data_IF_791820901338
#
_entry.id   IF_791820901338
#
_cell.length_a   1.000
_cell.length_b   1.000
_cell.length_c   1.000
_cell.angle_alpha   90.00
_cell.angle_beta   90.00
_cell.angle_gamma   90.00
#
_symmetry.space_group_name_H-M   'P 1'
#
loop_
_entity.id
_entity.type
_entity.pdbx_description
1 polymer ?
#
# COMPACT_ATOMS: atom_id res chain seq x y z
N UNK A 1 4.53 -5.59 -37.52
CA UNK A 1 3.16 -5.48 -36.60
C UNK A 1 3.02 -6.45 -35.78
N UNK A 2 4.13 -6.33 -34.34
CA UNK A 2 3.98 -7.49 -33.29
C UNK A 2 2.85 -6.87 -32.52
N UNK A 3 1.72 -7.62 -31.85
CA UNK A 3 0.83 -6.92 -30.77
C UNK A 3 1.65 -7.00 -29.77
N UNK A 4 1.12 -6.19 -28.71
CA UNK A 4 1.61 -5.71 -27.43
C UNK A 4 0.29 -6.42 -26.20
N UNK A 5 0.96 -7.71 -25.62
CA UNK A 5 -0.27 -7.97 -24.92
C UNK A 5 -0.38 -7.10 -23.73
N UNK A 6 -1.41 -7.00 -23.43
CA UNK A 6 -2.01 -6.21 -21.87
C UNK A 6 -1.89 -6.75 -20.96
N UNK A 7 -0.97 -6.80 -20.25
CA UNK A 7 -0.92 -8.30 -18.65
C UNK A 7 -1.80 -7.25 -17.74
N UNK A 8 -2.91 -6.86 -17.75
CA UNK A 8 -3.07 -6.29 -16.31
C UNK A 8 -2.73 -7.22 -15.02
N UNK A 9 -2.06 -6.73 -14.17
CA UNK A 9 -1.44 -6.78 -13.11
C UNK A 9 -3.33 -7.07 -12.18
N UNK A 10 -3.27 -7.81 -11.13
CA UNK A 10 -4.70 -7.34 -10.36
C UNK A 10 -3.62 -8.10 -9.25
N UNK A 11 -3.46 -7.09 -8.31
CA UNK A 11 -2.51 -7.44 -7.18
C UNK A 11 -3.87 -7.13 -5.89
N UNK A 12 -3.56 -8.32 -5.24
CA UNK A 12 -4.35 -8.13 -3.95
C UNK A 12 -5.76 -9.08 -3.42
N UNK A 13 -6.00 -10.14 -3.98
CA UNK A 13 -7.05 -10.85 -3.43
C UNK A 13 -6.77 -11.15 -1.38
N UNK A 14 -6.82 -9.89 -0.93
CA UNK A 14 -7.40 -10.53 0.77
C UNK A 14 -7.96 -11.13 1.22
N UNK A 15 -7.07 -12.44 1.64
CA UNK A 15 -8.47 -13.51 2.04
C UNK A 15 -8.50 -13.27 3.99
N UNK A 16 -9.77 -12.65 3.63
CA UNK A 16 -10.05 -12.34 5.28
C UNK A 16 -10.02 -13.41 5.89
N UNK A 17 -9.29 -14.03 7.18
CA UNK A 17 -9.78 -15.00 7.78
C UNK A 17 -10.57 -14.56 8.73
N UNK A 18 -11.63 -15.16 9.28
CA UNK A 18 -12.85 -15.33 10.79
C UNK A 18 -12.38 -15.09 11.59
N UNK A 19 -12.10 -13.75 12.08
CA UNK A 19 -12.34 -13.70 13.93
C UNK A 19 -13.45 -14.21 14.04
N UNK A 20 -13.55 -15.08 14.78
CA UNK A 20 -14.62 -15.44 15.86
C UNK A 20 -14.27 -15.49 17.01
N UNK A 21 -14.87 -14.75 18.14
CA UNK A 21 -14.88 -14.51 19.57
C UNK A 21 -16.12 -14.06 19.92
N UNK A 22 -17.18 -14.64 20.14
CA UNK A 22 -17.91 -14.97 21.28
C UNK A 22 -18.62 -14.20 22.27
N UNK A 23 -19.64 -14.44 22.62
CA UNK A 23 -21.00 -13.98 23.24
C UNK A 23 -20.57 -14.25 24.98
N UNK A 24 -20.84 -13.17 25.31
CA UNK A 24 -21.30 -13.26 26.97
C UNK A 24 -21.46 -12.09 27.81
N UNK A 25 -23.14 -12.02 27.91
CA UNK A 25 -23.48 -11.49 29.00
C UNK A 25 -23.40 -10.28 29.55
N UNK A 26 -24.39 -9.74 29.70
CA UNK A 26 -25.17 -8.56 30.48
C UNK A 26 -25.07 -8.64 31.76
N UNK A 27 -24.25 -7.54 32.46
CA UNK A 27 -24.48 -7.26 33.84
C UNK A 27 -25.18 -5.90 33.43
N UNK A 28 -26.18 -5.11 33.94
CA UNK A 28 -26.63 -4.25 34.07
C UNK A 28 -26.57 -2.73 35.70
N UNK A 29 -26.42 -1.99 35.55
CA UNK A 29 -27.08 -0.81 36.63
C UNK A 29 -25.82 -0.04 36.48
N UNK A 30 -26.08 1.72 36.15
CA UNK A 30 -26.16 2.92 37.24
C UNK A 30 -25.32 3.61 37.41
N UNK A 31 -24.81 5.20 37.66
CA UNK A 31 -25.71 6.24 36.88
C UNK A 31 -24.17 7.02 37.22
N UNK A 32 -24.79 8.54 36.45
CA UNK A 32 -24.20 9.47 37.01
C UNK A 32 -23.18 10.39 35.88
N UNK A 33 -23.97 10.71 34.94
CA UNK A 33 -23.95 12.41 34.11
C UNK A 33 -22.69 13.14 34.63
N UNK A 34 -22.54 13.39 33.18
CA UNK A 34 -22.06 14.92 32.61
C UNK A 34 -21.97 14.81 31.59
N UNK A 35 -23.68 15.94 30.78
CA UNK A 35 -23.63 15.89 29.56
C UNK A 35 -22.89 17.20 28.66
N UNK A 36 -22.01 16.97 27.71
CA UNK A 36 -21.99 17.81 26.57
C UNK A 36 -22.32 17.29 25.34
N UNK A 37 -23.33 18.14 24.70
CA UNK A 37 -24.38 18.09 23.87
C UNK A 37 -23.44 18.03 22.55
N UNK A 38 -23.16 17.12 21.98
CA UNK A 38 -22.72 16.31 20.74
C UNK A 38 -23.69 16.06 19.82
N UNK A 39 -24.39 17.25 18.98
CA UNK A 39 -24.81 17.16 17.82
C UNK A 39 -25.13 15.90 16.98
N UNK A 40 -25.82 14.71 17.17
CA UNK A 40 -26.38 14.09 16.32
C UNK A 40 -26.56 14.18 15.02
N UNK A 41 -25.32 14.24 13.89
CA UNK A 41 -25.64 13.83 12.69
C UNK A 41 -24.80 12.43 12.18
N UNK A 42 -25.17 11.48 12.05
CA UNK A 42 -24.93 10.34 11.67
C UNK A 42 -24.34 10.60 10.14
N UNK A 43 -22.97 9.96 9.47
CA UNK A 43 -22.25 10.19 8.43
C UNK A 43 -23.25 9.21 7.73
N UNK A 44 -23.78 9.88 6.37
CA UNK A 44 -24.09 9.11 5.20
C UNK A 44 -23.04 8.73 4.50
N UNK A 45 -22.34 7.60 4.52
CA UNK A 45 -21.47 6.67 3.57
C UNK A 45 -21.70 6.44 2.53
N UNK A 46 -21.77 7.73 1.74
CA UNK A 46 -21.85 6.91 0.41
C UNK A 46 -21.19 6.30 -0.41
N UNK A 47 -20.99 4.80 0.37
CA UNK A 47 -19.79 3.41 -0.53
C UNK A 47 -20.86 4.00 -1.73
N UNK A 48 -20.23 4.19 -2.67
CA UNK A 48 -19.53 3.96 -3.73
C UNK A 48 -18.91 1.96 -3.86
N UNK A 49 -19.89 1.24 -4.09
CA UNK A 49 -19.16 -0.05 -4.57
C UNK A 49 -18.84 -0.42 -6.01
N UNK A 50 -18.08 -0.43 -6.39
CA UNK A 50 -17.62 -0.63 -7.43
C UNK A 50 -17.71 -2.61 -7.46
N UNK A 51 -18.53 -2.72 -8.69
CA UNK A 51 -19.17 -3.80 -9.17
C UNK A 51 -18.11 -4.95 -8.91
N UNK A 52 -18.81 -6.05 -8.14
CA UNK A 52 -17.99 -7.28 -7.92
C UNK A 52 -17.81 -8.11 -9.36
N UNK A 53 -17.03 -8.18 -10.25
CA UNK A 53 -16.62 -9.41 -10.65
C UNK A 53 -17.18 -10.46 -10.68
N UNK A 54 -18.32 -10.90 -10.86
CA UNK A 54 -19.05 -12.29 -11.10
C UNK A 54 -18.46 -12.78 -12.14
N UNK A 55 -17.36 -13.75 -12.12
CA UNK A 55 -17.55 -14.92 -13.23
C UNK A 55 -18.05 -15.98 -12.75
N UNK A 56 -19.49 -16.19 -13.61
CA UNK A 56 -20.56 -17.87 -13.74
C UNK A 56 -19.74 -18.61 -14.13
N UNK A 57 -19.32 -20.28 -13.44
CA UNK A 57 -18.68 -21.09 -13.77
C UNK A 57 -18.95 -21.59 -15.10
N UNK A 58 -18.89 -21.63 -16.13
CA UNK A 58 -18.41 -22.14 -17.67
C UNK A 58 -18.38 -24.06 -17.13
N UNK A 59 -19.34 -24.59 -17.27
CA UNK A 59 -18.80 -25.84 -17.04
C UNK A 59 -18.03 -26.84 -18.07
N UNK A 60 -16.91 -27.29 -17.95
CA UNK A 60 -16.51 -27.89 -18.83
C UNK A 60 -16.18 -29.19 -18.11
N UNK A 61 -16.67 -30.64 -18.50
CA UNK A 61 -17.09 -31.61 -18.60
C UNK A 61 -15.51 -32.55 -18.44
N UNK A 62 -15.34 -33.25 -17.21
CA UNK A 62 -14.32 -33.89 -17.16
C UNK A 62 -13.64 -34.73 -18.02
N UNK A 63 -12.94 -35.51 -18.72
CA UNK A 63 -12.33 -35.69 -19.42
C UNK A 63 -11.52 -36.93 -18.40
N UNK A 64 -12.35 -37.73 -18.13
CA UNK A 64 -11.77 -39.17 -17.36
C UNK A 64 -10.28 -39.78 -17.50
N UNK A 65 -9.28 -39.35 -16.58
CA UNK A 65 -8.03 -40.10 -16.48
C UNK A 65 -7.43 -41.01 -15.51
N UNK A 66 -7.65 -42.09 -15.43
CA UNK A 66 -7.68 -43.10 -14.42
C UNK A 66 -6.90 -43.41 -13.23
N UNK A 67 -7.66 -43.11 -12.09
CA UNK A 67 -7.35 -43.99 -10.98
C UNK A 67 -6.47 -44.73 -10.43
N UNK A 68 -5.67 -44.40 -9.66
CA UNK A 68 -5.28 -44.81 -8.68
C UNK A 68 -5.15 -44.48 -7.81
N UNK A 69 -6.76 -45.39 -7.29
CA UNK A 69 -6.89 -45.40 -5.66
C UNK A 69 -5.61 -45.69 -4.53
N UNK A 70 -5.21 -44.69 -4.10
CA UNK A 70 -5.18 -44.88 -2.41
C UNK A 70 -5.88 -44.40 -1.81
N UNK A 71 -5.69 -45.27 -0.94
CA UNK A 71 -7.19 -45.16 0.27
C UNK A 71 -7.45 -44.46 1.32
N UNK A 72 -8.48 -44.30 1.72
CA UNK A 72 -9.15 -42.85 2.46
C UNK A 72 -8.36 -43.04 3.86
N UNK A 73 -7.33 -44.07 4.21
CA UNK A 73 -6.88 -44.07 5.33
C UNK A 73 -5.20 -43.84 5.19
N UNK A 74 -4.70 -43.50 4.11
CA UNK A 74 -3.27 -42.75 4.13
C UNK A 74 -3.31 -41.35 4.27
N UNK A 75 -4.50 -40.65 4.18
CA UNK A 75 -5.10 -39.17 4.51
C UNK A 75 -4.34 -38.97 5.84
N UNK A 76 -4.42 -39.58 7.01
CA UNK A 76 -3.73 -39.11 8.16
C UNK A 76 -2.83 -38.91 8.53
N UNK A 77 -1.60 -39.80 7.57
CA UNK A 77 0.13 -39.93 7.85
C UNK A 77 0.20 -37.91 7.05
N UNK A 78 -0.49 -37.32 7.24
CA UNK A 78 0.36 -36.38 6.45
C UNK A 78 1.61 -36.15 7.96
N UNK A 79 2.53 -36.58 8.19
CA UNK A 79 3.73 -35.93 8.80
C UNK A 79 4.03 -34.54 9.36
N UNK A 80 3.64 -34.16 10.83
CA UNK A 80 3.95 -33.10 11.09
C UNK A 80 4.77 -32.27 10.42
N UNK A 81 4.57 -31.08 9.63
CA UNK A 81 5.96 -30.22 9.61
C UNK A 81 6.83 -29.80 10.87
N UNK A 82 6.29 -30.15 11.69
CA UNK A 82 6.72 -29.27 12.99
C UNK A 82 8.16 -30.62 13.07
N UNK A 83 8.36 -31.96 12.23
CA UNK A 83 9.39 -32.42 12.60
C UNK A 83 10.20 -32.51 11.51
N UNK A 84 9.83 -31.78 10.47
CA UNK A 84 10.77 -31.20 9.22
C UNK A 84 11.65 -30.27 9.58
N UNK A 85 13.19 -30.40 8.93
CA UNK A 85 13.95 -29.13 9.07
C UNK A 85 14.38 -29.03 8.00
N UNK A 86 13.91 -29.36 6.83
CA UNK A 86 14.10 -28.63 5.34
C UNK A 86 13.13 -27.62 4.83
N UNK A 87 12.90 -26.55 4.99
CA UNK A 87 12.38 -25.67 4.51
C UNK A 87 11.78 -26.00 3.08
N UNK A 88 12.65 -26.13 2.33
CA UNK A 88 11.75 -26.23 0.76
C UNK A 88 11.07 -27.64 0.74
N UNK A 89 11.25 -29.03 1.78
CA UNK A 89 10.05 -30.06 1.75
C UNK A 89 8.89 -29.20 2.19
N UNK A 90 8.87 -28.54 3.25
CA UNK A 90 8.09 -28.27 4.03
C UNK A 90 7.54 -26.81 3.25
N UNK A 91 7.43 -26.46 2.00
CA UNK A 91 7.28 -25.30 1.45
C UNK A 91 6.28 -26.32 -0.26
N UNK A 92 6.87 -26.80 -0.23
CA UNK A 92 6.52 -27.42 -1.43
C UNK A 92 5.26 -28.65 -0.92
N UNK A 93 5.00 -29.01 0.34
CA UNK A 93 4.42 -29.64 1.10
C UNK A 93 2.98 -28.94 0.56
N UNK A 94 3.57 -27.70 1.33
CA UNK A 94 2.60 -26.30 1.36
C UNK A 94 1.55 -26.55 -0.07
N UNK A 95 2.65 -26.41 -0.62
CA UNK A 95 2.06 -26.19 -1.77
C UNK A 95 1.10 -27.15 -2.68
N UNK A 96 1.62 -28.10 -2.24
CA UNK A 96 1.01 -29.85 -2.72
C UNK A 96 -0.53 -29.37 -2.02
N UNK A 97 -0.34 -29.63 -0.76
CA UNK A 97 -1.79 -28.90 -0.37
C UNK A 97 -2.90 -28.49 -0.55
N UNK A 98 -2.68 -27.04 -1.12
CA UNK A 98 -2.60 -25.86 -2.03
C UNK A 98 -3.73 -26.13 -2.77
N UNK A 99 -2.97 -26.99 -3.80
CA UNK A 99 -3.43 -27.69 -5.09
C UNK A 99 -4.44 -28.53 -5.21
N UNK A 100 -4.90 -28.79 -3.77
CA UNK A 100 -5.68 -30.05 -3.83
C UNK A 100 -7.10 -29.35 -3.25
N UNK A 101 -8.12 -29.52 -4.01
CA UNK A 101 -9.64 -28.93 -3.31
C UNK A 101 -10.05 -29.39 -2.45
N UNK A 102 -10.60 -28.48 -1.65
CA UNK A 102 -10.94 -28.66 -0.34
C UNK A 102 -9.99 -28.81 1.21
N UNK A 103 -9.07 -28.66 0.93
CA UNK A 103 -7.81 -28.63 1.64
C UNK A 103 -7.23 -27.30 2.69
N UNK A 104 -8.27 -26.00 2.74
CA UNK A 104 -7.62 -24.78 2.88
C UNK A 104 -7.62 -24.29 4.18
N UNK A 105 -8.78 -25.16 5.20
CA UNK A 105 -8.55 -25.33 6.78
C UNK A 105 -6.95 -26.13 6.93
N UNK A 106 -6.55 -27.56 6.48
CA UNK A 106 -5.37 -27.99 6.59
C UNK A 106 -4.27 -27.04 6.29
N UNK A 107 -4.13 -26.56 5.16
CA UNK A 107 -3.67 -25.26 4.63
C UNK A 107 -2.80 -24.62 5.76
N UNK A 108 -4.14 -23.92 6.23
CA UNK A 108 -3.64 -22.73 7.12
C UNK A 108 -3.30 -23.27 8.64
N UNK A 109 -3.70 -24.74 9.29
CA UNK A 109 -3.16 -25.34 9.96
C UNK A 109 -1.23 -25.59 9.80
N UNK A 110 -1.12 -26.23 8.90
CA UNK A 110 -0.29 -26.03 8.43
C UNK A 110 0.74 -25.44 8.92
N UNK A 111 0.91 -24.02 7.91
CA UNK A 111 0.82 -22.72 7.50
C UNK A 111 1.34 -21.97 8.89
N UNK A 112 0.07 -22.27 10.23
CA UNK A 112 0.69 -21.82 11.28
C UNK A 112 1.83 -22.63 12.22
N UNK A 113 1.42 -24.12 11.78
CA UNK A 113 2.78 -24.86 11.96
C UNK A 113 4.31 -23.90 12.09
N UNK A 114 4.06 -23.60 10.36
CA UNK A 114 5.04 -23.21 10.11
C UNK A 114 5.91 -21.97 10.93
N UNK A 115 5.04 -21.15 10.63
CA UNK A 115 5.12 -19.93 11.64
C UNK A 115 5.33 -20.21 12.98
N UNK A 116 5.32 -20.93 13.36
CA UNK A 116 5.36 -21.47 15.00
C UNK A 116 7.03 -22.02 15.00
N UNK A 117 7.63 -22.43 13.81
CA UNK A 117 8.55 -23.27 13.88
C UNK A 117 9.57 -22.33 13.58
N UNK A 118 9.54 -20.93 12.73
CA UNK A 118 10.28 -20.11 12.52
C UNK A 118 10.37 -19.15 13.50
N UNK A 119 9.60 -18.87 14.66
CA UNK A 119 9.39 -18.33 15.57
C UNK A 119 10.37 -18.62 16.53
N UNK A 120 10.68 -19.93 16.58
CA UNK A 120 10.94 -20.98 17.30
C UNK A 120 12.47 -21.29 17.33
N UNK A 121 12.75 -21.90 16.25
CA UNK A 121 14.39 -21.90 15.37
C UNK A 121 14.80 -20.93 14.38
N UNK A 122 15.87 -20.31 14.99
CA UNK A 122 16.83 -19.06 13.93
C UNK A 122 17.10 -20.17 12.75
N UNK A 123 17.85 -21.10 12.83
CA UNK A 123 18.57 -21.70 11.23
C UNK A 123 16.84 -22.23 10.65
N UNK A 124 15.88 -22.52 10.84
CA UNK A 124 14.77 -22.15 9.86
C UNK A 124 15.10 -20.89 9.47
N UNK A 125 14.78 -19.69 10.18
CA UNK A 125 14.88 -18.15 9.64
C UNK A 125 15.36 -18.36 8.38
N UNK A 126 16.65 -18.21 8.90
CA UNK A 126 18.06 -18.15 7.76
C UNK A 126 17.80 -19.58 6.43
N UNK A 127 17.70 -20.30 6.59
CA UNK A 127 16.59 -21.28 5.62
C UNK A 127 16.35 -20.53 4.38
N UNK A 128 14.75 -19.81 4.96
CA UNK A 128 13.67 -19.19 4.54
C UNK A 128 14.56 -18.10 3.85
N UNK A 129 15.13 -17.11 4.08
CA UNK A 129 15.77 -16.34 3.79
C UNK A 129 17.05 -16.35 2.86
N UNK A 130 17.73 -17.19 2.76
CA UNK A 130 18.57 -18.05 1.66
C UNK A 130 17.65 -18.05 0.69
N UNK A 131 16.05 -18.92 0.91
CA UNK A 131 15.75 -19.85 -0.61
C UNK A 131 14.84 -18.05 -0.98
N UNK A 132 14.42 -17.37 0.00
CA UNK A 132 14.00 -15.82 -0.36
C UNK A 132 14.91 -15.43 -1.65
N UNK A 133 15.71 -15.36 -1.37
CA UNK A 133 16.79 -14.41 -2.37
C UNK A 133 17.15 -15.13 -3.36
N UNK A 134 17.07 -16.32 -3.58
CA UNK A 134 16.85 -17.62 -4.88
C UNK A 134 15.72 -17.46 -5.32
N UNK A 135 15.14 -17.46 -4.94
CA UNK A 135 13.32 -17.69 -5.41
C UNK A 135 13.30 -16.21 -6.55
N UNK A 136 12.42 -16.96 -8.02
CA UNK A 136 12.05 -16.14 -8.74
C UNK A 136 10.84 -15.06 -7.98
N UNK A 137 10.58 -13.74 -8.37
CA UNK A 137 9.34 -13.01 -7.53
C UNK A 137 8.18 -13.10 -7.97
N UNK A 138 8.05 -13.89 -8.98
CA UNK A 138 6.27 -14.80 -9.20
C UNK A 138 6.21 -15.50 -8.84
N UNK A 139 6.96 -16.44 -8.32
CA UNK A 139 6.61 -17.51 -7.45
C UNK A 139 6.34 -17.80 -6.59
N UNK A 140 5.16 -18.63 -6.16
CA UNK A 140 4.09 -18.53 -5.08
C UNK A 140 5.33 -19.24 -3.62
N UNK A 141 6.18 -19.82 -4.13
CA UNK A 141 7.31 -20.29 -3.08
C UNK A 141 7.74 -18.06 -2.70
N UNK A 142 8.12 -17.61 -3.12
CA UNK A 142 8.81 -16.40 -2.41
C UNK A 142 7.45 -15.72 -1.79
N UNK A 143 6.62 -15.51 -2.24
CA UNK A 143 5.23 -14.98 -1.49
C UNK A 143 5.22 -16.12 -0.34
N UNK A 144 4.86 -17.61 -0.23
CA UNK A 144 4.99 -18.02 1.11
C UNK A 144 5.46 -17.84 1.98
N UNK A 145 7.64 -17.60 1.61
CA UNK A 145 8.54 -17.81 2.36
C UNK A 145 8.46 -16.33 2.78
N UNK A 146 8.00 -14.74 2.44
CA UNK A 146 7.99 -13.85 2.76
C UNK A 146 6.52 -13.65 4.16
N UNK A 147 5.84 -14.19 3.75
CA UNK A 147 4.81 -14.50 4.60
C UNK A 147 4.78 -15.20 5.56
N UNK A 148 5.51 -16.52 5.66
CA UNK A 148 6.56 -17.17 7.12
C UNK A 148 7.61 -16.09 7.70
N UNK A 149 8.55 -15.47 6.71
CA UNK A 149 8.80 -14.59 7.55
C UNK A 149 8.44 -13.23 8.44
N UNK A 150 6.94 -12.95 8.09
CA UNK A 150 6.65 -11.84 8.56
C UNK A 150 6.24 -12.29 10.02
N UNK A 151 6.24 -13.64 10.52
CA UNK A 151 5.71 -13.64 12.20
C UNK A 151 7.61 -13.62 12.59
N UNK A 152 8.82 -13.43 12.28
CA UNK A 152 9.61 -12.84 12.86
C UNK A 152 9.29 -11.34 13.86
N UNK A 153 9.50 -11.02 14.66
CA UNK A 153 9.69 -9.98 15.61
C UNK A 153 10.14 -8.99 14.77
N UNK A 154 9.10 -7.58 14.72
CA UNK A 154 9.31 -6.63 13.47
C UNK A 154 10.94 -6.27 13.19
N UNK A 155 11.88 -6.06 14.14
CA UNK A 155 12.93 -5.66 14.01
C UNK A 155 13.93 -6.88 13.36
N UNK A 156 13.99 -7.95 13.75
CA UNK A 156 14.64 -9.16 13.19
C UNK A 156 14.17 -9.29 11.64
N UNK A 157 12.47 -9.06 11.21
CA UNK A 157 12.00 -9.36 9.95
C UNK A 157 12.44 -8.06 9.14
N UNK A 158 13.23 -6.38 9.64
CA UNK A 158 13.20 -5.89 9.04
C UNK A 158 15.02 -6.00 8.51
N UNK A 159 15.48 -6.34 9.85
CA UNK A 159 17.22 -6.62 9.37
C UNK A 159 17.15 -7.73 8.42
N UNK A 160 16.45 -8.93 8.35
CA UNK A 160 16.57 -9.91 7.53
C UNK A 160 16.23 -9.44 5.78
N UNK A 161 15.28 -8.82 5.93
CA UNK A 161 14.51 -8.00 4.59
C UNK A 161 15.62 -7.18 3.93
N UNK A 162 16.11 -6.06 4.73
CA UNK A 162 16.70 -4.63 4.13
C UNK A 162 18.39 -5.77 3.67
N UNK A 163 18.66 -6.51 4.80
CA UNK A 163 19.97 -7.98 4.46
C UNK A 163 20.32 -8.37 2.92
N UNK A 164 18.58 -8.68 2.41
CA UNK A 164 18.57 -9.72 1.34
C UNK A 164 18.21 -8.56 0.33
N UNK A 165 17.73 -7.31 0.74
CA UNK A 165 17.38 -6.07 -0.94
C UNK A 165 18.99 -5.46 -0.73
N UNK A 166 19.88 -5.44 0.44
CA UNK A 166 21.12 -4.27 0.06
C UNK A 166 21.92 -5.56 -0.84
N UNK A 167 21.59 -7.02 -1.33
CA UNK A 167 22.39 -7.57 -2.12
C UNK A 167 21.95 -7.06 -3.17
N UNK A 168 21.17 -6.83 -4.14
CA UNK A 168 20.51 -6.16 -5.18
C UNK A 168 20.82 -4.89 -5.44
N UNK A 169 21.12 -3.83 -4.66
CA UNK A 169 21.57 -2.89 -4.93
C UNK A 169 22.67 -2.56 -6.01
N UNK A 170 23.74 -3.73 -6.29
CA UNK A 170 24.29 -3.38 -7.46
C UNK A 170 24.19 -3.88 -8.54
N UNK A 171 22.73 -4.76 -8.70
CA UNK A 171 22.30 -4.96 -10.01
C UNK A 171 20.67 -4.38 -10.30
N UNK A 172 20.46 -3.03 -9.92
CA UNK A 172 18.77 -2.26 -10.11
C UNK A 172 19.16 -1.78 -11.61
N UNK A 173 19.65 -1.92 -12.79
CA UNK A 173 19.31 -2.31 -14.07
C UNK A 173 18.54 -3.31 -14.36
N UNK A 174 18.41 -4.60 -13.88
CA UNK A 174 17.67 -5.80 -14.14
C UNK A 174 16.43 -5.36 -13.60
N UNK A 175 15.21 -5.77 -14.23
CA UNK A 175 14.15 -5.43 -13.66
C UNK A 175 13.78 -5.96 -12.88
N UNK A 176 13.80 -7.14 -12.60
CA UNK A 176 13.77 -9.05 -11.95
C UNK A 176 14.25 -8.31 -10.69
N UNK A 177 15.71 -7.82 -10.49
CA UNK A 177 16.73 -7.54 -9.72
C UNK A 177 15.95 -6.23 -8.61
N UNK A 178 15.24 -4.96 -9.71
CA UNK A 178 14.88 -4.24 -9.09
C UNK A 178 13.54 -4.46 -8.56
N UNK A 179 12.38 -5.50 -9.42
CA UNK A 179 11.43 -5.39 -8.79
C UNK A 179 11.35 -6.18 -6.90
N UNK A 180 12.11 -7.00 -7.27
CA UNK A 180 12.53 -7.50 -5.77
C UNK A 180 13.10 -6.80 -4.83
N UNK A 181 14.28 -6.15 -5.29
CA UNK A 181 14.59 -4.94 -4.17
C UNK A 181 13.11 -3.83 -3.54
N UNK A 182 12.32 -3.36 -4.24
CA UNK A 182 11.45 -3.13 -3.68
C UNK A 182 10.12 -3.68 -3.00
N UNK A 183 10.05 -4.82 -3.47
CA UNK A 183 9.00 -5.66 -2.68
C UNK A 183 9.29 -6.01 -1.55
N UNK A 184 10.98 -6.16 -1.44
CA UNK A 184 11.85 -6.58 0.42
C UNK A 184 11.51 -5.28 0.78
N UNK A 185 11.73 -4.03 0.33
CA UNK A 185 12.13 -2.77 1.23
C UNK A 185 10.39 -2.45 1.46
N UNK A 186 9.85 -2.96 0.92
CA UNK A 186 8.08 -2.03 1.23
C UNK A 186 7.45 -3.02 2.00
N UNK A 187 7.64 -4.43 2.50
CA UNK A 187 7.41 -5.46 3.23
C UNK A 187 8.23 -5.12 4.73
N UNK A 188 8.76 -4.55 4.84
CA UNK A 188 9.72 -3.47 6.47
C UNK A 188 8.76 -2.74 6.37
N UNK A 189 8.99 -2.20 8.22
CA UNK A 189 8.18 -2.06 8.72
C UNK A 189 8.68 -0.84 9.21
N UNK A 190 9.95 -0.58 9.15
CA UNK A 190 10.55 0.59 10.16
C UNK A 190 11.00 1.32 8.59
N UNK A 191 11.87 2.60 9.18
CA UNK A 191 11.84 3.59 8.32
C UNK A 191 13.61 3.10 7.89
N UNK A 192 13.52 2.93 6.45
CA UNK A 192 15.18 2.60 5.97
C UNK A 192 15.96 3.55 5.86
N UNK A 193 16.94 3.56 7.04
CA UNK A 193 17.62 4.51 7.35
C UNK A 193 19.21 4.11 6.71
N UNK A 194 19.43 3.03 5.92
CA UNK A 194 20.68 2.85 5.79
C UNK A 194 20.58 3.61 4.25
N UNK A 195 22.03 4.40 4.09
CA UNK A 195 22.46 5.24 3.68
C UNK A 195 23.11 4.44 1.67
N UNK A 196 23.60 3.66 2.12
CA UNK A 196 23.34 2.62 0.36
C UNK A 196 21.86 2.84 -0.12
N UNK A 197 21.03 1.89 1.03
CA UNK A 197 19.84 1.70 0.31
C UNK A 197 19.22 2.79 -0.35
N UNK A 198 19.31 4.24 0.63
CA UNK A 198 18.59 5.43 0.26
C UNK A 198 19.30 5.60 -1.08
N UNK A 199 20.41 5.57 -1.63
CA UNK A 199 20.97 6.06 -2.63
C UNK A 199 20.69 4.82 -3.78
N UNK A 200 20.33 3.86 -3.57
CA UNK A 200 19.90 2.65 -4.53
C UNK A 200 18.56 3.39 -4.81
N UNK A 201 17.31 3.19 -3.97
CA UNK A 201 16.43 3.68 -4.31
C UNK A 201 16.42 5.26 -4.74
N UNK A 202 17.25 5.99 -4.46
CA UNK A 202 17.22 7.51 -5.27
C UNK A 202 18.12 7.19 -7.23
N UNK A 203 18.84 6.20 -6.62
CA UNK A 203 19.36 5.47 -8.43
C UNK A 203 18.16 5.02 -9.31
N UNK A 204 17.44 4.43 -8.52
CA UNK A 204 15.63 3.90 -9.29
C UNK A 204 14.92 5.12 -10.00
N UNK A 205 15.42 6.25 -9.33
CA UNK A 205 14.12 7.37 -9.41
C UNK A 205 15.06 8.23 -10.61
N UNK A 206 15.89 8.33 -10.60
CA UNK A 206 16.96 8.47 -11.95
C UNK A 206 17.03 8.07 -12.86
N UNK A 207 16.37 6.68 -12.88
CA UNK A 207 16.77 6.05 -14.45
C UNK A 207 15.54 6.17 -15.53
N UNK A 208 16.07 6.80 -16.44
CA UNK A 208 15.19 7.36 -17.45
C UNK A 208 14.24 5.92 -18.11
N UNK A 209 14.73 4.48 -18.02
CA UNK A 209 14.01 3.30 -18.52
C UNK A 209 13.32 3.20 -17.67
N UNK A 210 13.18 3.37 -16.49
CA UNK A 210 11.90 2.97 -15.13
C UNK A 210 10.58 3.61 -15.30
N UNK A 211 9.77 3.09 -15.24
CA UNK A 211 8.29 3.64 -15.65
C UNK A 211 8.13 4.67 -14.58
N UNK A 212 6.99 5.80 -14.47
CA UNK A 212 6.55 6.86 -13.27
C UNK A 212 6.11 5.71 -12.12
N UNK A 213 5.31 4.50 -12.28
CA UNK A 213 4.51 3.68 -11.04
C UNK A 213 6.19 3.38 -10.43
N UNK A 214 7.32 2.70 -10.65
CA UNK A 214 8.21 2.30 -10.19
C UNK A 214 8.68 3.44 -9.49
N UNK A 215 9.09 4.44 -9.83
CA UNK A 215 9.93 5.60 -9.29
C UNK A 215 9.42 6.17 -8.28
N UNK A 216 7.54 6.32 -8.02
CA UNK A 216 7.14 6.53 -7.25
C UNK A 216 7.08 5.77 -5.93
N UNK A 217 6.95 4.38 -6.23
CA UNK A 217 6.88 3.44 -5.07
C UNK A 217 8.57 3.47 -4.41
N UNK A 218 9.67 3.54 -5.41
CA UNK A 218 11.06 3.90 -4.53
C UNK A 218 11.09 5.47 -3.91
N UNK A 219 10.69 6.43 -4.45
CA UNK A 219 10.25 7.48 -3.82
C UNK A 219 9.21 7.41 -2.44
N UNK A 220 8.44 6.19 -2.04
CA UNK A 220 7.47 6.30 -0.86
C UNK A 220 7.89 5.88 0.27
N UNK A 221 9.15 4.99 0.14
CA UNK A 221 10.42 4.31 0.72
C UNK A 221 11.31 5.50 1.14
N UNK A 222 11.44 6.28 0.99
CA UNK A 222 12.19 7.43 0.79
C UNK A 222 11.77 8.36 1.89
N UNK A 223 12.56 9.08 2.96
CA UNK A 223 12.10 10.16 3.98
C UNK A 223 12.60 11.25 3.97
N UNK A 224 11.68 12.00 3.30
CA UNK A 224 12.73 13.77 3.23
C UNK A 224 13.48 14.21 3.81
N UNK A 225 13.24 14.01 5.09
CA UNK A 225 14.45 14.46 6.29
C UNK A 225 15.88 13.58 5.94
N UNK A 226 15.82 12.91 5.02
CA UNK A 226 17.64 11.77 5.51
C UNK A 226 18.20 12.49 3.84
N UNK A 227 17.66 13.42 3.16
CA UNK A 227 17.83 13.82 1.55
C UNK A 227 18.80 15.27 2.20
N UNK A 228 19.63 15.33 1.38
CA UNK A 228 20.11 16.77 1.32
C UNK A 228 18.76 17.56 0.33
N UNK A 229 19.92 19.33 0.04
CA UNK A 229 18.41 19.75 -0.84
C UNK A 229 19.08 19.38 -2.05
N UNK A 230 19.95 19.54 -2.45
CA UNK A 230 20.35 19.43 -4.15
C UNK A 230 19.30 17.85 -4.71
N UNK A 231 19.84 16.68 -3.91
CA UNK A 231 18.55 15.42 -3.91
C UNK A 231 17.40 15.71 -4.05
N UNK A 232 16.77 16.36 -3.23
CA UNK A 232 15.17 16.62 -2.87
C UNK A 232 15.05 17.83 -4.12
N UNK A 233 15.62 18.70 -4.88
CA UNK A 233 15.80 19.71 -5.90
C UNK A 233 15.50 18.82 -7.45
N UNK A 234 16.03 17.95 -7.41
CA UNK A 234 16.74 16.75 -8.19
C UNK A 234 14.88 16.31 -8.79
N UNK A 235 14.52 15.58 -7.45
CA UNK A 235 13.17 14.92 -7.19
C UNK A 235 12.56 15.98 -7.94
N UNK A 236 12.02 17.28 -6.86
CA UNK A 236 11.33 18.02 -7.31
C UNK A 236 10.96 18.39 -9.11
N UNK A 237 12.24 18.62 -9.58
CA UNK A 237 12.68 19.17 -11.23
C UNK A 237 12.14 17.63 -11.51
N UNK A 238 11.78 16.34 -11.34
CA UNK A 238 11.59 15.32 -12.26
C UNK A 238 10.23 14.64 -11.83
N UNK A 239 9.93 15.15 -10.37
CA UNK A 239 7.94 15.07 -10.57
C UNK A 239 7.30 16.02 -11.05
N UNK A 240 7.98 17.30 -11.25
CA UNK A 240 7.09 18.48 -11.51
C UNK A 240 7.44 18.40 -13.28
N UNK A 241 8.31 17.39 -13.82
CA UNK A 241 8.21 17.19 -15.31
C UNK A 241 7.26 16.14 -15.47
N UNK A 242 7.14 15.23 -14.62
CA UNK A 242 6.44 13.94 -14.89
C UNK A 242 4.72 14.63 -14.69
N UNK A 243 4.38 15.44 -14.09
CA UNK A 243 3.01 16.01 -13.67
C UNK A 243 2.89 16.85 -15.17
N UNK A 244 4.24 17.72 -15.77
CA UNK A 244 3.58 18.28 -16.40
C UNK A 244 3.59 17.75 -18.27
N UNK A 245 4.25 16.41 -18.39
CA UNK A 245 3.93 15.43 -19.50
C UNK A 245 3.22 14.32 -19.35
N UNK A 246 2.25 13.84 -18.08
CA UNK A 246 1.57 12.85 -17.87
C UNK A 246 0.21 13.14 -17.99
N UNK A 247 -0.32 12.09 -18.58
CA UNK A 247 -2.18 12.39 -18.54
C UNK A 247 -2.87 12.80 -17.27
N UNK A 248 -3.69 13.74 -17.17
CA UNK A 248 -3.93 14.20 -15.86
C UNK A 248 -3.99 13.20 -14.56
N UNK A 249 -4.71 11.86 -14.73
CA UNK A 249 -4.81 11.02 -13.87
C UNK A 249 -3.65 10.12 -13.28
N UNK A 250 -2.83 10.37 -14.45
CA UNK A 250 -1.79 9.67 -14.11
C UNK A 250 -0.62 10.56 -13.12
N UNK A 251 -0.44 11.94 -13.73
CA UNK A 251 -0.22 13.16 -12.72
C UNK A 251 -0.71 13.43 -11.32
N UNK A 252 -1.74 12.92 -11.28
CA UNK A 252 -2.52 13.27 -10.23
C UNK A 252 -1.81 12.21 -8.67
N UNK A 253 -1.33 11.04 -9.07
CA UNK A 253 -0.54 10.54 -8.45
C UNK A 253 0.54 10.56 -8.11
N UNK A 254 1.57 11.29 -9.01
CA UNK A 254 3.00 12.03 -8.56
C UNK A 254 2.12 13.40 -7.53
N UNK A 255 1.44 13.99 -7.64
CA UNK A 255 1.32 15.33 -6.99
C UNK A 255 1.34 15.34 -5.07
N UNK A 256 0.89 13.83 -4.51
CA UNK A 256 1.69 13.76 -3.19
C UNK A 256 2.69 13.60 -2.56
N UNK A 257 3.74 12.96 -3.73
CA UNK A 257 5.35 12.69 -3.68
C UNK A 257 5.94 14.59 -3.53
N UNK A 258 5.29 14.73 -4.91
CA UNK A 258 6.21 16.70 -5.30
C UNK A 258 6.14 17.62 -3.83
N UNK A 259 4.83 17.24 -3.29
CA UNK A 259 4.48 18.17 -2.11
C UNK A 259 5.13 17.34 -0.57
N UNK A 260 5.62 16.72 -0.39
CA UNK A 260 6.01 15.46 0.31
C UNK A 260 7.51 16.23 0.39
N UNK A 261 8.09 15.94 -0.82
CA UNK A 261 9.39 16.38 -0.83
C UNK A 261 9.91 17.63 -1.03
N UNK A 262 8.70 18.81 -1.39
CA UNK A 262 8.86 20.19 -1.28
C UNK A 262 8.74 20.86 0.18
N UNK A 263 9.88 21.91 0.40
CA UNK A 263 9.99 21.94 1.67
C UNK A 263 8.90 23.14 2.30
N UNK A 264 8.66 23.54 3.60
CA UNK A 264 7.68 24.60 3.69
C UNK A 264 7.16 25.58 2.72
N UNK A 265 8.38 26.33 2.45
CA UNK A 265 8.46 27.52 1.43
C UNK A 265 7.94 27.19 0.27
N UNK A 266 8.37 26.27 0.09
CA UNK A 266 7.97 26.09 -1.58
C UNK A 266 6.70 25.06 -1.64
N UNK A 267 6.38 24.06 -0.61
CA UNK A 267 4.84 23.53 -0.42
C UNK A 267 3.83 24.01 -1.18
N UNK A 268 3.74 25.52 -0.58
CA UNK A 268 2.49 25.92 -0.45
C UNK A 268 2.15 27.04 -2.49
N UNK A 269 3.97 27.28 -2.29
CA UNK A 269 3.77 28.12 -3.74
C UNK A 269 3.30 26.66 -4.73
N UNK A 270 3.82 25.66 -4.50
CA UNK A 270 3.38 24.82 -5.57
C UNK A 270 2.09 24.09 -5.63
N UNK A 271 1.47 23.51 -4.15
CA UNK A 271 0.17 23.10 -4.38
C UNK A 271 -0.62 24.73 -5.09
N UNK A 272 -0.48 25.83 -4.21
CA UNK A 272 -1.27 26.66 -5.48
C UNK A 272 -1.39 27.14 -6.80
N UNK A 273 -0.26 26.58 -7.46
CA UNK A 273 0.25 26.24 -9.19
C UNK A 273 -0.42 25.43 -8.85
N UNK A 274 -0.44 23.98 -8.70
CA UNK A 274 -1.13 23.25 -8.86
C UNK A 274 -2.80 22.67 -9.00
N UNK A 275 -3.21 23.99 -7.92
CA UNK A 275 -4.76 24.32 -7.74
C UNK A 275 -5.02 25.45 -8.68
N UNK A 276 -4.37 25.78 -9.49
CA UNK A 276 -4.73 26.71 -10.67
C UNK A 276 -5.94 25.90 -11.58
N UNK A 277 -6.72 27.05 -12.20
CA UNK A 277 -8.28 26.71 -12.81
C UNK A 277 -7.26 26.24 -14.35
N UNK A 278 -6.28 26.69 -14.56
CA UNK A 278 -5.64 25.87 -15.97
C UNK A 278 -4.94 24.61 -15.61
N UNK A 279 -4.96 23.82 -14.82
CA UNK A 279 -4.86 22.48 -14.34
C UNK A 279 -5.92 21.47 -14.30
N UNK A 280 -6.02 20.32 -14.66
CA UNK A 280 -6.93 19.33 -14.74
C UNK A 280 -7.54 19.09 -13.30
N UNK A 281 -8.54 18.66 -13.62
CA UNK A 281 -9.08 18.82 -11.65
C UNK A 281 -8.92 17.39 -11.37
N UNK A 282 -8.23 16.09 -11.86
CA UNK A 282 -7.45 15.38 -10.97
C UNK A 282 -5.97 15.63 -10.74
N UNK A 283 -5.53 16.41 -11.01
CA UNK A 283 -4.53 17.21 -10.37
C UNK A 283 -4.97 18.24 -9.08
N UNK A 284 -5.73 18.71 -9.15
CA UNK A 284 -6.19 19.95 -8.58
C UNK A 284 -6.65 19.29 -6.85
N UNK A 285 -7.73 18.14 -7.17
CA UNK A 285 -8.16 17.20 -6.32
C UNK A 285 -6.99 16.52 -5.66
N UNK A 286 -5.94 15.76 -6.47
CA UNK A 286 -4.71 15.26 -5.22
C UNK A 286 -4.40 16.49 -4.52
N UNK A 287 -4.06 17.32 -4.62
CA UNK A 287 -3.49 18.47 -3.73
C UNK A 287 -4.87 18.43 -2.65
N UNK A 288 -6.24 18.68 -2.82
CA UNK A 288 -6.90 19.15 -1.93
C UNK A 288 -6.68 17.68 -1.04
N UNK A 289 -6.77 16.35 -1.60
CA UNK A 289 -6.46 14.75 -0.69
C UNK A 289 -5.20 14.82 -0.02
N UNK A 290 -4.32 15.60 -0.25
CA UNK A 290 -3.52 15.82 0.31
C UNK A 290 -3.47 16.58 1.51
N UNK A 291 -4.27 17.75 1.52
CA UNK A 291 -4.27 18.61 2.26
C UNK A 291 -5.46 17.79 3.81
N UNK A 292 -6.67 17.07 2.82
CA UNK A 292 -7.35 16.44 4.17
C UNK A 292 -6.73 15.53 4.85
N UNK A 293 -5.47 14.70 4.37
CA UNK A 293 -4.97 13.51 4.98
C UNK A 293 -4.24 14.08 5.80
N UNK A 294 -3.52 15.10 5.86
CA UNK A 294 -2.76 15.47 6.65
C UNK A 294 -1.16 15.98 6.33
N UNK A 295 -1.30 14.89 5.13
CA UNK A 295 0.03 15.13 4.48
C UNK A 295 0.80 16.19 4.18
N UNK A 296 0.13 16.98 4.56
CA UNK A 296 0.80 18.45 4.16
C UNK A 296 0.08 19.48 5.28
N UNK A 297 1.36 20.50 5.67
CA UNK A 297 0.97 21.37 6.99
C UNK A 297 -0.04 22.25 6.06
N UNK A 298 -1.34 22.39 6.95
CA UNK A 298 -1.87 23.79 6.22
C UNK A 298 -1.47 25.76 6.57
N UNK A 299 -1.21 26.16 5.44
CA UNK A 299 -0.37 27.40 5.16
C UNK A 299 -1.66 28.42 4.84
N UNK A 300 -1.30 29.85 5.51
CA UNK A 300 -2.34 30.92 5.28
C UNK A 300 -2.32 31.38 3.95
N UNK A 301 -1.23 30.63 3.01
CA UNK A 301 -1.65 30.83 1.48
C UNK A 301 -2.26 30.03 0.95
N UNK A 302 -2.05 28.77 1.38
CA UNK A 302 -3.08 27.86 0.99
C UNK A 302 -4.65 28.20 1.02
N UNK A 303 -5.08 28.44 2.56
CA UNK A 303 -6.01 29.16 2.92
C UNK A 303 -6.60 29.72 1.80
N UNK A 304 -6.01 30.73 1.69
CA UNK A 304 -6.41 32.34 0.61
C UNK A 304 -6.81 31.54 -0.30
N UNK A 305 -5.79 30.23 -1.37
CA UNK A 305 -6.28 29.88 -2.76
C UNK A 305 -7.43 29.20 -2.08
N UNK A 306 -7.62 28.26 -1.43
CA UNK A 306 -8.84 27.54 -0.99
C UNK A 306 -10.61 28.23 -1.11
N UNK A 307 -9.99 30.31 0.08
CA UNK A 307 -11.33 30.32 0.18
C UNK A 307 -11.67 31.05 -1.30
N UNK A 308 -10.41 31.21 -2.46
CA UNK A 308 -10.57 31.68 -3.76
C UNK A 308 -11.88 30.37 -4.57
N UNK A 309 -11.23 29.48 -4.27
CA UNK A 309 -11.69 28.31 -5.04
C UNK A 309 -13.26 27.76 -4.19
N UNK A 310 -13.65 27.85 -2.97
CA UNK A 310 -14.57 28.12 -2.43
C UNK A 310 -15.52 29.34 -2.60
N UNK A 311 -15.19 30.14 -2.71
CA UNK A 311 -16.29 31.20 -3.08
C UNK A 311 -16.56 31.53 -4.86
N UNK A 312 -15.78 30.68 -5.17
CA UNK A 312 -16.34 30.42 -6.75
C UNK A 312 -17.44 29.70 -6.83
N UNK A 313 -18.35 30.16 -7.86
CA UNK A 313 -19.68 29.14 -7.83
C UNK A 313 -19.08 28.32 -9.38
N UNK A 314 -18.56 28.81 -10.11
CA UNK A 314 -18.20 28.28 -11.53
C UNK A 314 -17.19 27.24 -11.15
N UNK A 315 -16.58 27.05 -10.51
CA UNK A 315 -15.61 26.54 -10.43
C UNK A 315 -16.09 24.62 -9.36
N UNK A 316 -15.81 23.92 -10.57
CA UNK A 316 -16.51 22.11 -9.78
C UNK A 316 -15.75 21.91 -8.18
N UNK A 317 -14.68 22.57 -7.98
CA UNK A 317 -13.85 22.10 -6.93
C UNK A 317 -14.55 22.87 -5.54
N UNK A 318 -15.48 23.93 -5.54
CA UNK A 318 -15.61 24.68 -4.70
C UNK A 318 -16.11 24.10 -3.26
N UNK A 319 -17.18 23.09 -3.00
CA UNK A 319 -17.26 22.22 -2.65
C UNK A 319 -16.20 21.38 -1.73
N UNK A 320 -15.34 21.03 -1.90
CA UNK A 320 -14.24 19.82 -1.54
C UNK A 320 -13.56 21.08 -0.82
N UNK A 321 -13.21 22.47 -2.02
CA UNK A 321 -12.50 23.70 -1.02
C UNK A 321 -12.72 23.75 0.10
N UNK A 322 -14.07 23.93 0.62
CA UNK A 322 -15.00 24.02 1.53
C UNK A 322 -14.42 22.88 2.72
N UNK A 323 -15.41 21.93 2.52
CA UNK A 323 -14.89 20.82 3.38
C UNK A 323 -13.80 20.60 4.04
N UNK A 324 -12.76 21.06 3.08
CA UNK A 324 -11.41 20.98 3.62
C UNK A 324 -10.77 22.34 4.29
N UNK A 325 -11.24 23.55 3.92
CA UNK A 325 -11.14 24.56 4.72
C UNK A 325 -11.87 24.50 6.32
N UNK A 326 -13.15 24.02 6.85
CA UNK A 326 -13.49 23.61 7.31
C UNK A 326 -13.29 22.45 8.51
N UNK A 327 -12.52 21.69 7.85
CA UNK A 327 -11.91 20.43 8.14
C UNK A 327 -10.60 20.60 8.74
N UNK A 328 -9.51 21.47 7.97
CA UNK A 328 -7.89 21.44 8.00
C UNK A 328 -7.40 23.00 8.24
N UNK A 329 -8.25 23.77 8.50
CA UNK A 329 -8.05 25.54 8.70
C UNK A 329 -8.76 25.73 9.80
N UNK A 330 -8.05 26.21 10.33
CA UNK A 330 -8.49 27.56 11.64
C UNK A 330 -9.23 28.86 10.94
N UNK A 331 -10.81 28.74 11.22
CA UNK A 331 -11.03 29.99 10.29
C UNK A 331 -11.80 30.76 11.41
N UNK A 332 -11.69 32.04 10.93
CA UNK A 332 -12.22 33.54 11.57
C UNK A 332 -13.93 33.61 11.51
N UNK A 333 -14.30 34.62 12.46
CA UNK A 333 -16.10 34.43 12.09
C UNK A 333 -16.57 35.21 10.87
N UNK A 334 -15.58 35.91 10.03
CA UNK A 334 -15.63 36.61 8.91
C UNK A 334 -15.60 35.21 7.74
N UNK A 335 -14.35 34.83 7.82
CA UNK A 335 -14.18 33.65 7.05
C UNK A 335 -14.97 32.54 7.20
N UNK A 336 -15.90 31.81 8.03
CA UNK A 336 -16.80 30.75 8.80
C UNK A 336 -17.90 31.61 7.83
N UNK A 337 -18.44 32.97 8.02
CA UNK A 337 -19.61 33.54 7.28
C UNK A 337 -19.89 33.94 6.29
N UNK A 338 -18.52 33.45 5.12
CA UNK A 338 -18.69 33.97 4.00
C UNK A 338 -18.60 32.34 2.99
N UNK A 339 -18.62 31.07 3.84
CA UNK A 339 -18.46 30.28 3.54
C UNK A 339 -19.93 29.31 3.82
N UNK A 340 -20.29 30.05 4.74
CA UNK A 340 -22.11 29.79 5.32
C UNK A 340 -22.92 30.55 4.25
N UNK A 341 -22.93 31.43 3.73
CA UNK A 341 -23.65 32.31 3.19
C UNK A 341 -24.50 31.39 1.65
N UNK A 342 -23.61 30.38 1.23
CA UNK A 342 -23.94 30.25 0.07
C UNK A 342 -25.24 28.72 0.36
N UNK A 343 -25.32 28.34 1.21
CA UNK A 343 -26.42 27.60 2.01
C UNK A 343 -28.13 27.61 1.54
N UNK A 344 -28.06 28.99 1.15
CA UNK A 344 -29.94 29.47 0.88
C UNK A 344 -30.07 29.61 -0.21
N UNK A 345 -29.53 28.98 -1.38
CA UNK A 345 -30.54 29.12 -2.73
C UNK A 345 -30.75 28.03 -3.53
#
# INVERSE_FOLDING_TARGET
MKAIAQFTFAFGCFIAGYMVSSVANNSSISDDQLALNKSNHQPTTHLNALPACTLEPTAVKPIESTRNTKTKADLNNTASIADDKNIESILDRLDMLRQQAGNGELVAQQFDILKKAIATNPQLADDLIDLLYNTPLDSHVFSTALTALQTLPAQDLDFALLSIAEQYEGTLEDAESREKFLALLTNTSGTIDSKPTVQALLHIVDMDTVDASTKLEALHLVQPHQLFEEEKLSIRTELTQLIDHSPANEAAKVVPQLLRFSDQTHRSAVASDLLSQHRANPIRNAVLDSLASGDISATEEMKNTLMAIANNPNDNLNHEARAILEYAFELNKQEYDQLAVKYNR
#
